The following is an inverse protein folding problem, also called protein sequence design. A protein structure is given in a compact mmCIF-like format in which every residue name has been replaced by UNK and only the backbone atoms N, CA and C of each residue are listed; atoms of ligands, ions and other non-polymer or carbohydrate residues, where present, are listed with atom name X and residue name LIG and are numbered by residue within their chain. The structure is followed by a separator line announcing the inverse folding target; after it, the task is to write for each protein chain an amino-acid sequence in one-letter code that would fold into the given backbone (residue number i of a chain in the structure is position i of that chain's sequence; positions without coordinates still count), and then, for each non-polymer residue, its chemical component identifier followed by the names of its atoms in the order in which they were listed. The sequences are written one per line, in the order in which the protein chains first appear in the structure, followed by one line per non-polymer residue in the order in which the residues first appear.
data_IF_537826963053
#
_entry.id   IF_537826963053
#
_cell.length_a   1.000
_cell.length_b   1.000
_cell.length_c   1.000
_cell.angle_alpha   90.00
_cell.angle_beta   90.00
_cell.angle_gamma   90.00
#
_symmetry.space_group_name_H-M   'P 1'
#
loop_
_entity.id
_entity.type
_entity.pdbx_description
1 polymer ?
#
# COMPACT_ATOMS: atom_id res chain seq x y z
N UNK A 1 -13.59 34.07 -31.53
CA UNK A 1 -12.86 34.62 -30.02
C UNK A 1 -12.79 33.33 -28.89
N UNK A 2 -11.41 32.87 -28.68
CA UNK A 2 -11.10 32.37 -27.72
C UNK A 2 -9.51 32.23 -27.39
N UNK A 3 -9.34 32.98 -27.26
CA UNK A 3 -7.28 32.77 -27.48
C UNK A 3 -6.27 33.85 -26.34
N UNK A 4 -6.73 34.69 -26.15
CA UNK A 4 -5.88 35.55 -25.12
C UNK A 4 -6.25 35.46 -23.73
N UNK A 5 -7.17 34.95 -23.13
CA UNK A 5 -7.14 34.97 -21.38
C UNK A 5 -6.45 33.74 -20.88
N UNK A 6 -6.06 32.98 -21.70
CA UNK A 6 -5.39 31.33 -21.09
C UNK A 6 -3.80 32.46 -21.13
N UNK A 7 -3.65 33.25 -22.23
CA UNK A 7 -2.17 33.82 -21.86
C UNK A 7 -2.04 34.59 -20.91
N UNK A 8 -2.83 35.87 -20.81
CA UNK A 8 -2.90 36.52 -19.60
C UNK A 8 -2.36 35.94 -18.04
N UNK A 9 -3.24 34.64 -17.91
CA UNK A 9 -3.29 33.42 -16.70
C UNK A 9 -1.97 33.13 -16.32
N UNK A 10 -1.58 32.29 -17.57
CA UNK A 10 -0.19 31.56 -17.46
C UNK A 10 0.98 32.63 -17.22
N UNK A 11 0.99 33.69 -17.74
CA UNK A 11 1.76 34.70 -17.57
C UNK A 11 1.86 35.41 -16.09
N UNK A 12 0.42 35.53 -15.72
CA UNK A 12 0.23 36.17 -13.80
C UNK A 12 0.78 35.37 -12.79
N UNK A 13 0.41 33.40 -13.16
CA UNK A 13 0.60 32.64 -12.32
C UNK A 13 2.40 32.39 -12.37
N UNK A 14 2.86 32.73 -14.04
CA UNK A 14 4.58 32.99 -13.54
C UNK A 14 5.22 33.85 -12.33
N UNK A 15 4.43 35.15 -12.65
CA UNK A 15 5.06 36.00 -11.61
C UNK A 15 5.06 36.15 -10.60
N UNK A 16 4.12 35.77 -9.87
CA UNK A 16 3.89 35.53 -8.71
C UNK A 16 4.62 34.53 -7.87
N UNK A 17 5.42 33.62 -8.14
CA UNK A 17 6.42 33.18 -7.50
C UNK A 17 7.61 33.09 -7.08
N UNK A 18 8.33 34.35 -7.87
CA UNK A 18 9.16 35.27 -7.63
C UNK A 18 9.92 36.19 -6.36
N UNK A 19 8.57 37.08 -5.74
CA UNK A 19 8.63 37.87 -4.88
C UNK A 19 8.86 37.63 -3.20
N UNK A 20 8.32 36.57 -2.22
CA UNK A 20 7.69 36.67 -1.26
C UNK A 20 8.24 35.21 -0.53
N UNK A 21 9.61 34.46 -0.56
CA UNK A 21 9.80 33.80 -0.20
C UNK A 21 10.06 33.15 1.37
N UNK A 22 8.86 33.83 2.24
CA UNK A 22 9.06 33.52 3.64
C UNK A 22 8.34 32.91 4.80
N UNK A 23 7.13 34.19 4.69
CA UNK A 23 5.80 33.81 5.52
C UNK A 23 4.87 33.35 5.23
N UNK A 24 4.38 33.18 4.11
CA UNK A 24 3.11 32.02 3.28
C UNK A 24 3.56 30.46 3.03
N UNK A 25 4.31 30.14 3.61
CA UNK A 25 4.78 28.68 3.87
C UNK A 25 3.98 27.73 4.80
N UNK A 26 3.42 28.76 5.89
CA UNK A 26 3.07 27.72 6.87
C UNK A 26 1.68 27.72 7.30
N UNK A 27 0.97 28.47 5.94
CA UNK A 27 -0.54 27.92 5.91
C UNK A 27 -1.04 27.30 4.75
N UNK A 28 -0.14 27.78 3.54
CA UNK A 28 0.09 27.14 2.10
C UNK A 28 0.23 25.43 1.90
N UNK A 29 1.34 25.13 3.14
CA UNK A 29 1.22 23.84 3.15
C UNK A 29 0.32 22.86 3.40
N UNK A 30 -0.52 23.44 4.50
CA UNK A 30 -2.03 22.17 4.82
C UNK A 30 -2.83 21.97 4.11
N UNK A 31 -3.01 23.22 3.28
CA UNK A 31 -3.89 22.58 1.73
C UNK A 31 -3.39 22.18 0.62
N UNK A 32 -2.02 22.62 0.28
CA UNK A 32 -1.61 21.64 -0.50
C UNK A 32 -0.64 20.33 -0.16
N UNK A 33 -1.21 19.68 1.27
CA UNK A 33 -0.71 18.83 1.67
C UNK A 33 -1.96 18.07 1.40
N UNK A 34 -3.25 18.42 2.11
CA UNK A 34 -4.09 17.81 2.12
C UNK A 34 -4.66 17.29 0.34
N UNK A 35 -4.48 18.13 -0.33
CA UNK A 35 -4.78 17.81 -2.11
C UNK A 35 -3.72 17.08 -1.76
N UNK A 36 -2.74 16.98 -1.89
CA UNK A 36 -1.43 15.79 -2.40
C UNK A 36 -2.01 15.12 -1.81
N UNK A 37 -2.36 14.64 -0.64
CA UNK A 37 -2.56 13.20 0.64
C UNK A 37 -3.79 13.14 0.13
N UNK A 38 -5.13 13.48 -0.71
CA UNK A 38 -6.32 13.16 -1.55
C UNK A 38 -5.90 12.24 -2.97
N UNK A 39 -4.98 13.53 -3.42
CA UNK A 39 -4.23 12.58 -5.02
C UNK A 39 -4.03 11.17 -4.61
N UNK A 40 -3.27 11.08 -3.56
CA UNK A 40 -2.11 9.83 -3.68
C UNK A 40 -3.10 8.82 -2.88
N UNK A 41 -3.91 9.17 -2.24
CA UNK A 41 -5.41 8.61 -1.58
C UNK A 41 -6.49 8.21 -2.90
N UNK A 42 -6.18 8.66 -3.84
CA UNK A 42 -7.10 8.85 -4.98
C UNK A 42 -6.35 7.46 -6.20
N UNK A 43 -5.41 7.50 -5.98
CA UNK A 43 -3.88 7.13 -7.02
C UNK A 43 -4.03 5.25 -6.18
N UNK A 44 -3.56 5.45 -5.26
CA UNK A 44 -3.77 4.05 -4.37
C UNK A 44 -4.77 3.73 -4.57
N UNK A 45 -6.68 3.99 -4.41
CA UNK A 45 -7.19 3.46 -4.64
C UNK A 45 -7.46 2.69 -5.78
N UNK A 46 -7.20 3.65 -6.98
CA UNK A 46 -7.56 3.78 -8.20
C UNK A 46 -6.86 2.05 -8.77
N UNK A 47 -5.39 1.91 -8.13
CA UNK A 47 -5.05 0.82 -8.27
C UNK A 47 -4.97 0.08 -7.75
N UNK A 48 -5.44 0.19 -6.41
CA UNK A 48 -6.25 -1.18 -5.39
C UNK A 48 -7.76 -1.94 -6.42
N UNK A 49 -7.92 -1.03 -6.94
CA UNK A 49 -9.65 -1.26 -7.54
C UNK A 49 -9.63 -2.30 -9.19
N UNK A 50 -8.19 -1.77 -9.69
CA UNK A 50 -6.94 -2.20 -11.03
C UNK A 50 -6.99 -3.35 -10.37
N UNK A 51 -5.92 -3.96 -9.80
CA UNK A 51 -5.51 -5.16 -9.48
C UNK A 51 -6.44 -6.04 -8.72
N UNK A 52 -7.49 -5.51 -8.09
CA UNK A 52 -8.69 -6.26 -7.89
C UNK A 52 -9.30 -6.81 -8.67
N UNK A 53 -9.15 -6.27 -10.25
CA UNK A 53 -10.03 -6.11 -11.24
C UNK A 53 -9.61 -7.27 -11.91
N UNK A 54 -7.79 -7.09 -12.43
CA UNK A 54 -7.31 -8.09 -12.87
C UNK A 54 -6.88 -9.38 -12.15
N UNK A 55 -6.92 -9.62 -10.79
CA UNK A 55 -7.30 -11.03 -10.47
C UNK A 55 -8.81 -11.50 -10.99
N UNK A 56 -9.54 -10.84 -10.75
CA UNK A 56 -11.04 -11.61 -11.02
C UNK A 56 -10.81 -11.91 -12.33
N UNK A 57 -10.08 -11.17 -13.43
CA UNK A 57 -10.77 -11.19 -14.66
C UNK A 57 -9.31 -12.46 -15.32
N UNK A 58 -8.42 -12.50 -14.99
CA UNK A 58 -7.17 -12.99 -15.84
C UNK A 58 -5.80 -14.24 -14.18
N UNK A 59 -6.29 -13.48 -13.69
CA UNK A 59 -5.42 -14.86 -12.67
C UNK A 59 -5.95 -15.97 -12.74
N UNK A 60 -6.73 -16.57 -13.35
CA UNK A 60 -7.46 -17.95 -13.25
C UNK A 60 -8.41 -18.22 -12.02
N UNK A 61 -9.17 -19.14 -12.50
CA UNK A 61 -9.70 -19.91 -10.93
C UNK A 61 -9.43 -20.01 -9.81
N UNK A 62 -7.68 -20.14 -9.73
CA UNK A 62 -7.00 -20.62 -8.60
C UNK A 62 -6.55 -19.52 -7.51
N UNK A 63 -6.53 -18.03 -8.28
CA UNK A 63 -6.56 -16.71 -7.65
C UNK A 63 -5.15 -16.34 -7.65
N UNK A 64 -4.44 -15.56 -6.71
CA UNK A 64 -2.88 -15.50 -6.38
C UNK A 64 -2.49 -16.73 -6.26
N UNK A 65 -1.10 -16.53 -6.65
CA UNK A 65 -0.27 -17.90 -6.33
C UNK A 65 0.13 -18.19 -4.76
N UNK A 66 0.15 -19.01 -4.14
CA UNK A 66 0.11 -19.21 -2.79
C UNK A 66 1.88 -18.76 -2.71
N UNK A 67 2.04 -17.93 -1.09
CA UNK A 67 3.54 -17.49 -0.66
C UNK A 67 3.78 -18.34 -0.13
N UNK A 68 5.48 -18.74 -0.26
CA UNK A 68 6.34 -19.22 1.39
C UNK A 68 6.51 -17.88 1.53
N UNK A 69 7.40 -18.63 2.82
CA UNK A 69 7.70 -17.28 4.19
C UNK A 69 9.05 -16.47 2.71
N UNK A 70 9.63 -16.94 2.32
CA UNK A 70 9.87 -16.30 1.07
C UNK A 70 9.32 -15.37 -0.01
N UNK A 71 8.65 -16.12 -0.72
CA UNK A 71 7.88 -15.06 -1.65
C UNK A 71 7.14 -14.13 -1.40
N UNK A 72 6.62 -14.28 0.25
CA UNK A 72 5.85 -13.34 0.92
C UNK A 72 6.48 -11.74 1.07
N UNK A 73 8.01 -12.08 1.46
CA UNK A 73 8.62 -11.24 1.66
C UNK A 73 9.60 -10.42 0.67
N UNK A 74 9.36 -11.44 -0.40
CA UNK A 74 9.72 -10.85 -1.48
C UNK A 74 8.52 -9.61 -2.34
N UNK A 75 7.31 -10.48 -2.17
CA UNK A 75 6.04 -9.72 -1.90
C UNK A 75 6.23 -8.06 -1.60
N UNK A 76 6.43 -7.67 -0.25
CA UNK A 76 6.33 -7.23 0.49
C UNK A 76 7.53 -5.86 0.36
N UNK A 77 8.90 -6.23 -0.01
CA UNK A 77 9.85 -5.64 -0.79
C UNK A 77 9.37 -5.25 -1.73
N UNK A 78 8.90 -6.32 -2.39
CA UNK A 78 8.74 -5.21 -4.17
C UNK A 78 7.40 -3.77 -3.82
N UNK A 79 6.63 -4.27 -3.10
CA UNK A 79 5.52 -3.25 -2.97
C UNK A 79 6.16 -1.98 -1.75
N UNK A 80 6.79 -2.43 -0.65
CA UNK A 80 7.88 -0.96 -0.13
C UNK A 80 7.98 -0.53 -1.28
N UNK A 81 8.90 -0.78 -2.49
CA UNK A 81 10.03 -0.27 -3.26
C UNK A 81 9.06 0.39 -3.88
N UNK A 82 7.57 0.00 -4.31
CA UNK A 82 7.49 0.49 -5.55
C UNK A 82 5.86 0.96 -5.32
N UNK A 83 5.42 1.35 -3.98
CA UNK A 83 3.88 1.88 -3.93
C UNK A 83 3.93 3.26 -4.25
N UNK A 84 4.97 4.07 -4.15
CA UNK A 84 4.89 6.03 -5.18
C UNK A 84 5.43 5.81 -6.70
N UNK A 85 5.73 4.91 -7.15
CA UNK A 85 5.97 4.51 -8.74
C UNK A 85 4.42 5.12 -9.21
N UNK A 86 4.50 6.28 -9.91
CA UNK A 86 3.15 6.52 -10.97
C UNK A 86 3.10 6.57 -12.21
N UNK A 87 4.46 5.50 -12.90
CA UNK A 87 4.68 5.36 -13.78
C UNK A 87 4.09 3.39 -14.29
N UNK A 88 3.17 2.87 -14.41
CA UNK A 88 2.50 1.35 -13.82
C UNK A 88 2.00 1.26 -15.14
N UNK A 89 2.37 1.07 -15.99
CA UNK A 89 1.89 0.75 -17.78
C UNK A 89 0.80 -0.44 -17.51
N UNK A 90 -0.80 -0.37 -18.14
CA UNK A 90 -1.84 -1.28 -17.58
C UNK A 90 -1.18 -2.92 -17.85
N UNK A 91 -0.09 -3.17 -18.69
CA UNK A 91 0.49 -4.74 -18.74
C UNK A 91 1.46 -5.30 -17.39
N UNK A 92 1.94 -4.45 -16.74
CA UNK A 92 2.37 -4.47 -15.33
C UNK A 92 1.52 -4.66 -14.34
N UNK A 93 0.46 -3.99 -14.02
CA UNK A 93 -0.16 -4.67 -13.09
C UNK A 93 -1.74 -5.74 -12.81
N UNK A 94 -1.51 -6.39 -14.30
CA UNK A 94 -2.03 -8.00 -14.53
C UNK A 94 -1.09 -9.06 -13.73
N UNK A 95 0.26 -8.83 -14.30
CA UNK A 95 1.65 -9.46 -14.01
C UNK A 95 1.78 -9.01 -12.37
N UNK A 96 1.55 -8.31 -11.48
CA UNK A 96 1.59 -7.47 -10.66
C UNK A 96 0.50 -8.27 -9.64
N UNK A 97 -0.26 -7.75 -9.73
CA UNK A 97 -1.84 -8.32 -9.67
C UNK A 97 -1.46 -10.12 -9.19
N UNK A 98 -1.30 -10.97 -10.38
CA UNK A 98 -1.63 -12.23 -10.58
C UNK A 98 0.24 -12.69 -9.64
N UNK A 99 1.50 -12.39 -9.42
CA UNK A 99 2.63 -12.79 -8.95
C UNK A 99 2.30 -12.88 -7.63
N UNK A 100 1.97 -11.24 -6.95
CA UNK A 100 2.13 -11.12 -5.54
C UNK A 100 0.62 -11.22 -4.86
N UNK A 101 -0.22 -10.82 -5.65
CA UNK A 101 -1.61 -10.92 -5.12
C UNK A 101 -1.89 -9.90 -4.44
N UNK A 102 -2.24 -8.54 -5.33
CA UNK A 102 -2.77 -6.99 -5.00
C UNK A 102 -4.22 -6.42 -4.85
N UNK A 103 -4.65 -6.27 -3.80
CA UNK A 103 -4.18 -5.95 -2.56
C UNK A 103 -3.54 -6.84 -1.56
N UNK A 104 -3.12 -5.70 -1.01
CA UNK A 104 -2.15 -6.65 0.43
C UNK A 104 -3.35 -8.44 0.97
N UNK A 105 -4.52 -7.94 1.46
CA UNK A 105 -5.93 -8.31 1.57
C UNK A 105 -6.12 -10.28 0.74
N UNK A 106 -5.79 -9.99 -0.66
CA UNK A 106 -5.57 -10.64 -1.57
C UNK A 106 -4.34 -11.76 -1.68
N UNK A 107 -3.58 -11.44 -0.53
CA UNK A 107 -1.98 -11.99 -0.48
C UNK A 107 -3.03 -14.04 0.07
N UNK A 108 -2.38 -14.96 -0.64
CA UNK A 108 -2.54 -16.16 -0.17
C UNK A 108 -1.35 -16.62 0.97
N UNK A 109 -1.83 -16.79 2.12
CA UNK A 109 -0.70 -16.85 2.89
C UNK A 109 -0.79 -18.06 3.60
N UNK A 110 -1.54 -18.98 2.82
CA UNK A 110 -2.11 -20.70 3.29
C UNK A 110 -0.98 -21.10 3.51
N UNK A 111 0.44 -21.51 2.98
CA UNK A 111 1.55 -22.15 2.77
C UNK A 111 2.51 -21.27 4.07
N UNK A 112 2.03 -20.16 4.74
CA UNK A 112 3.54 -19.66 5.26
C UNK A 112 3.50 -20.33 6.48
N UNK A 113 4.73 -20.19 7.37
CA UNK A 113 5.26 -21.14 8.25
C UNK A 113 5.57 -19.51 9.58
N UNK A 114 6.00 -18.59 8.77
CA UNK A 114 6.89 -17.99 9.91
C UNK A 114 6.28 -16.41 9.29
N UNK A 115 5.60 -15.66 9.64
CA UNK A 115 5.35 -14.26 9.55
C UNK A 115 6.35 -12.93 10.72
N UNK A 116 7.57 -13.65 10.92
CA UNK A 116 8.39 -13.04 12.28
C UNK A 116 8.41 -11.79 11.41
N UNK A 117 8.53 -10.48 12.00
CA UNK A 117 8.83 -9.04 11.87
C UNK A 117 8.35 -8.69 10.65
N UNK A 118 7.04 -9.15 9.85
CA UNK A 118 6.96 -9.08 8.45
C UNK A 118 6.56 -7.43 8.21
N UNK A 119 5.77 -6.94 9.10
CA UNK A 119 5.60 -5.18 9.64
C UNK A 119 6.17 -4.76 10.67
N UNK A 120 7.45 -5.28 11.12
CA UNK A 120 8.14 -4.80 12.30
C UNK A 120 8.76 -3.27 11.59
N UNK A 121 8.66 -2.49 12.39
CA UNK A 121 9.20 -0.97 12.15
C UNK A 121 8.28 -0.43 11.02
N UNK A 122 7.19 -0.59 10.71
CA UNK A 122 6.35 0.09 9.57
C UNK A 122 5.64 0.99 10.17
N UNK A 123 5.88 1.70 10.78
CA UNK A 123 5.34 3.12 11.54
C UNK A 123 3.94 3.25 11.17
N UNK A 124 3.53 3.32 9.59
CA UNK A 124 2.20 3.59 8.55
C UNK A 124 1.69 2.01 8.15
N UNK A 125 1.87 1.05 8.67
CA UNK A 125 0.90 0.14 8.02
C UNK A 125 -0.63 0.13 8.82
N UNK A 126 -1.02 -0.16 8.24
CA UNK A 126 -2.65 -0.39 8.19
C UNK A 126 -3.48 -0.67 7.80
N UNK A 127 -2.86 -1.38 6.71
CA UNK A 127 -4.20 -2.13 5.48
C UNK A 127 -4.80 -3.20 6.11
N UNK A 128 -5.93 -3.66 6.01
CA UNK A 128 -6.69 -4.62 6.43
C UNK A 128 -5.91 -5.62 5.45
N UNK A 129 -6.15 -6.54 6.82
CA UNK A 129 -5.17 -8.24 6.55
C UNK A 129 -6.56 -9.74 7.23
N UNK A 130 -7.17 -8.85 7.75
CA UNK A 130 -8.34 -10.15 8.58
C UNK A 130 -8.82 -11.44 7.82
N UNK A 131 -8.26 -11.22 6.59
CA UNK A 131 -8.81 -12.15 5.41
C UNK A 131 -7.92 -13.66 5.54
N UNK A 132 -6.66 -13.32 5.83
CA UNK A 132 -5.71 -14.28 5.58
C UNK A 132 -5.43 -15.85 6.36
N UNK A 133 -5.48 -16.72 5.86
CA UNK A 133 -5.46 -17.60 6.10
C UNK A 133 -3.89 -18.11 7.11
N UNK A 134 -4.26 -17.68 8.59
CA UNK A 134 -3.13 -18.33 9.23
C UNK A 134 -3.44 -19.44 9.67
N UNK A 135 -3.45 -20.44 9.15
CA UNK A 135 -3.76 -21.60 10.14
C UNK A 135 -2.29 -22.41 9.95
N UNK A 136 -1.69 -22.06 8.86
CA UNK A 136 -0.38 -22.66 9.27
C UNK A 136 0.74 -22.08 9.86
N UNK A 137 0.52 -20.72 10.64
CA UNK A 137 1.71 -20.17 10.55
C UNK A 137 2.44 -20.77 12.42
N UNK A 138 3.32 -20.42 12.66
CA UNK A 138 4.46 -20.94 13.82
C UNK A 138 4.85 -20.02 14.29
N UNK A 139 4.99 -18.92 13.75
CA UNK A 139 5.70 -17.66 14.39
C UNK A 139 5.21 -16.58 14.04
N UNK A 140 4.62 -15.77 14.55
CA UNK A 140 4.25 -14.14 15.05
C UNK A 140 5.06 -13.29 15.38
N UNK A 141 6.36 -13.85 15.78
CA UNK A 141 7.30 -12.71 16.40
C UNK A 141 7.72 -11.40 16.17
N UNK A 142 7.41 -10.62 16.32
CA UNK A 142 7.76 -8.73 16.26
C UNK A 142 6.83 -8.66 14.78
N UNK A 143 6.12 -9.14 14.77
CA UNK A 143 5.11 -9.41 13.01
C UNK A 143 4.44 -7.68 12.93
N UNK A 144 4.23 -6.95 14.19
CA UNK A 144 3.75 -5.56 14.30
C UNK A 144 4.52 -4.63 15.03
N UNK A 145 6.06 -5.35 15.81
CA UNK A 145 6.43 -4.37 16.43
C UNK A 145 7.09 -2.92 15.89
N UNK A 146 6.39 -1.98 16.60
CA UNK A 146 6.57 -0.66 16.13
C UNK A 146 5.73 -0.29 14.91
N UNK A 147 4.59 -0.85 14.81
CA UNK A 147 3.54 -0.87 13.63
C UNK A 147 2.59 0.02 14.29
N UNK A 148 3.13 1.27 14.27
CA UNK A 148 1.87 2.49 15.52
C UNK A 148 1.13 2.58 14.82
N UNK A 149 0.19 2.27 13.65
CA UNK A 149 -0.76 3.14 12.82
C UNK A 149 -1.44 1.67 13.05
N UNK A 150 -1.66 0.80 13.20
CA UNK A 150 -1.76 -0.50 12.76
C UNK A 150 -2.97 -0.58 13.50
N UNK A 151 -4.15 -1.16 13.24
CA UNK A 151 -5.58 -0.59 14.03
C UNK A 151 -6.57 -2.05 13.37
N UNK A 152 -6.24 -3.00 12.25
CA UNK A 152 -7.06 -3.72 11.80
C UNK A 152 -8.13 -4.78 12.25
N UNK A 153 -8.84 -5.12 12.19
CA UNK A 153 -9.49 -6.53 12.89
C UNK A 153 -8.85 -7.78 12.58
N UNK A 154 -8.51 -8.41 13.26
CA UNK A 154 -7.94 -9.54 12.81
C UNK A 154 -8.31 -10.90 13.67
N UNK A 155 -9.13 -10.68 14.50
CA UNK A 155 -10.22 -11.35 15.16
C UNK A 155 -9.97 -12.61 14.71
N UNK A 156 -10.11 -13.07 13.11
CA UNK A 156 -10.18 -14.32 12.56
C UNK A 156 -9.62 -15.53 12.37
N UNK A 157 -8.11 -14.81 12.58
CA UNK A 157 -6.94 -15.15 12.42
C UNK A 157 -6.89 -16.73 13.48
N UNK A 158 -6.77 -17.88 12.44
CA UNK A 158 -6.32 -19.12 13.36
C UNK A 158 -5.00 -18.93 14.49
N UNK A 159 -4.63 -19.37 15.40
CA UNK A 159 -3.43 -18.86 16.06
C UNK A 159 -3.48 -20.26 16.46
N UNK A 160 -3.81 -21.41 16.60
CA UNK A 160 -4.07 -22.70 17.31
C UNK A 160 -2.22 -23.06 16.97
N UNK A 161 -1.65 -23.17 15.90
CA UNK A 161 -0.40 -23.85 15.64
C UNK A 161 0.75 -22.78 15.98
N UNK A 162 0.26 -21.30 16.34
CA UNK A 162 1.68 -20.36 16.56
C UNK A 162 2.33 -20.75 18.11
N UNK A 163 3.24 -20.81 18.02
CA UNK A 163 4.13 -20.73 18.95
C UNK A 163 5.24 -20.05 19.51
N UNK A 164 5.49 -18.69 19.07
CA UNK A 164 5.80 -17.98 19.16
C UNK A 164 5.43 -16.87 18.77
N UNK A 165 4.60 -15.69 19.55
CA UNK A 165 3.66 -14.58 19.72
C UNK A 165 5.27 -13.17 20.41
N UNK A 166 5.98 -13.39 20.74
CA UNK A 166 6.75 -12.63 21.37
C UNK A 166 7.09 -10.91 20.75
N UNK A 167 6.83 -10.06 21.23
CA UNK A 167 6.57 -9.13 20.65
C UNK A 167 5.53 -8.91 19.69
N UNK A 168 4.61 -9.22 19.54
CA UNK A 168 4.02 -9.65 18.40
C UNK A 168 3.28 -7.87 18.22
N UNK A 169 2.57 -6.95 19.29
CA UNK A 169 2.68 -5.73 19.29
C UNK A 169 3.27 -5.01 20.05
N UNK A 170 3.53 -4.11 20.19
CA UNK A 170 4.40 -2.93 21.54
C UNK A 170 3.33 -1.60 21.48
#
# INVERSE_FOLDING_TARGET
MNDDSTRVEETAQQQLMEHDSGRLMIHALSYLDVVTLLQRRLVSKQFKDLCTKAITAKCGKDGPKPHTNETLREALSFFRRNLWSINFHVGDIEKIACTWGFPIDSWNVSQVTDMSELFGGDNFFDEYIGSWDTSNVISMRSMFENAICFNQDISSWDVSNVTDMSRMFH
#
